data_IF_899661432631
#
_entry.id   IF_899661432631
#
_cell.length_a   1.000
_cell.length_b   1.000
_cell.length_c   1.000
_cell.angle_alpha   90.00
_cell.angle_beta   90.00
_cell.angle_gamma   90.00
#
_symmetry.space_group_name_H-M   'P 1'
#
loop_
_entity.id
_entity.type
_entity.pdbx_description
1 polymer ?
#
# COMPACT_ATOMS: atom_id res chain seq x y z
N UNK A 1 24.13 9.95 38.30
CA UNK A 1 24.04 10.82 37.30
C UNK A 1 23.13 10.48 36.56
N UNK A 2 21.46 10.76 36.66
CA UNK A 2 21.02 9.88 35.63
C UNK A 2 20.51 9.75 34.31
N UNK A 3 20.99 8.77 33.67
CA UNK A 3 20.42 9.07 32.00
C UNK A 3 19.28 9.36 31.98
N UNK A 4 18.86 10.57 30.94
CA UNK A 4 18.18 11.26 30.61
C UNK A 4 17.97 10.14 29.66
N UNK A 5 16.68 9.37 29.36
CA UNK A 5 16.25 8.63 27.95
C UNK A 5 15.37 9.85 27.52
N UNK A 6 15.60 9.80 26.43
CA UNK A 6 15.44 10.89 25.46
C UNK A 6 14.47 10.48 24.84
N UNK A 7 13.50 10.77 24.70
CA UNK A 7 12.16 10.44 24.14
C UNK A 7 11.94 11.22 22.67
N UNK A 8 12.21 10.56 21.62
CA UNK A 8 11.50 11.33 20.21
C UNK A 8 10.69 10.43 19.76
N UNK A 9 9.57 11.61 19.08
CA UNK A 9 8.54 10.92 18.13
C UNK A 9 8.90 11.15 16.67
N UNK A 10 8.75 9.62 15.91
CA UNK A 10 8.45 9.58 14.55
C UNK A 10 7.66 9.79 14.19
N UNK A 11 6.73 11.11 13.34
CA UNK A 11 5.24 11.55 12.93
C UNK A 11 5.33 10.99 11.54
N UNK A 12 4.11 10.24 11.17
CA UNK A 12 3.38 10.68 9.69
C UNK A 12 2.35 10.79 9.56
N UNK A 13 1.66 11.00 8.18
CA UNK A 13 0.75 12.78 7.96
C UNK A 13 -0.63 12.60 8.67
N UNK A 14 -1.52 13.85 8.45
CA UNK A 14 -2.55 14.05 9.24
C UNK A 14 -4.00 13.28 8.88
N UNK A 15 -4.62 12.53 10.40
CA UNK A 15 -3.94 13.72 11.42
C UNK A 15 -2.49 12.65 11.66
N UNK A 16 -1.58 13.65 12.34
CA UNK A 16 -0.18 13.29 12.61
C UNK A 16 0.31 12.22 13.19
N UNK A 17 -0.09 10.71 12.88
CA UNK A 17 0.43 9.66 13.84
C UNK A 17 2.01 9.40 14.06
N UNK A 18 1.91 9.26 15.51
CA UNK A 18 3.40 8.78 15.90
C UNK A 18 3.40 7.57 15.63
N UNK A 19 4.00 7.18 14.79
CA UNK A 19 4.66 5.94 14.39
C UNK A 19 5.45 5.21 15.90
N UNK A 20 6.13 5.50 15.94
CA UNK A 20 7.38 5.24 16.98
C UNK A 20 7.99 6.23 17.81
N UNK A 21 8.27 5.71 18.97
CA UNK A 21 9.48 6.64 20.22
C UNK A 21 10.55 6.15 20.28
N UNK A 22 11.63 6.66 20.01
CA UNK A 22 12.93 6.50 20.01
C UNK A 22 13.81 7.13 20.81
N UNK A 23 14.89 6.65 21.13
CA UNK A 23 16.31 7.22 22.34
C UNK A 23 17.50 7.84 21.01
N UNK A 24 17.76 8.67 21.24
CA UNK A 24 19.24 9.10 20.14
C UNK A 24 20.23 9.13 20.89
N UNK A 25 21.38 8.29 20.48
CA UNK A 25 22.73 8.12 21.59
C UNK A 25 23.14 9.34 21.71
N UNK A 26 24.56 9.11 22.93
CA UNK A 26 25.51 10.13 23.15
C UNK A 26 25.84 10.99 22.18
N UNK A 27 25.77 10.82 20.88
CA UNK A 27 26.10 11.96 19.44
C UNK A 27 24.61 12.49 19.33
N UNK A 28 24.08 11.90 19.52
CA UNK A 28 22.22 12.35 18.53
C UNK A 28 22.01 11.68 17.58
N UNK A 29 22.86 10.90 17.27
CA UNK A 29 22.55 9.40 16.37
C UNK A 29 21.51 8.66 16.75
N UNK A 30 20.24 8.40 15.96
CA UNK A 30 19.52 7.56 16.06
C UNK A 30 18.93 6.34 14.83
N UNK A 31 18.65 5.13 14.46
CA UNK A 31 17.85 4.32 13.59
C UNK A 31 16.77 3.57 14.32
N UNK A 32 16.30 3.83 13.34
CA UNK A 32 14.36 3.12 13.37
C UNK A 32 14.23 2.49 12.40
N UNK A 33 13.31 1.81 12.44
CA UNK A 33 12.38 0.87 11.27
C UNK A 33 11.10 1.17 11.83
N UNK A 34 9.91 1.46 10.96
CA UNK A 34 8.33 1.35 10.89
C UNK A 34 7.91 0.77 9.78
N UNK A 35 6.64 0.25 9.90
CA UNK A 35 5.82 -0.30 8.71
C UNK A 35 5.01 0.99 7.84
N UNK A 36 4.71 1.33 7.37
CA UNK A 36 3.67 2.61 6.63
C UNK A 36 2.88 2.36 6.86
N UNK A 37 1.96 3.27 7.23
CA UNK A 37 0.52 2.94 7.42
C UNK A 37 -0.19 2.60 5.68
N UNK A 38 -1.40 1.87 5.83
CA UNK A 38 -2.48 2.14 5.08
C UNK A 38 -2.37 3.47 4.27
N UNK A 39 -1.73 4.20 3.06
CA UNK A 39 -1.77 5.02 2.59
C UNK A 39 -2.06 5.16 0.74
N UNK A 40 -2.67 6.60 0.56
CA UNK A 40 -2.78 6.83 -0.38
C UNK A 40 -1.72 6.90 -1.58
N UNK A 41 -1.99 6.78 -2.66
CA UNK A 41 -0.94 7.15 -3.74
C UNK A 41 0.17 8.38 -3.81
N UNK A 42 1.41 8.62 -3.96
CA UNK A 42 1.64 9.56 -3.77
C UNK A 42 2.92 10.14 -2.70
N UNK A 43 3.52 11.30 -2.78
CA UNK A 43 4.55 11.72 -1.76
C UNK A 43 4.19 12.03 -0.17
N UNK A 44 4.74 11.49 0.82
CA UNK A 44 4.39 11.12 1.99
C UNK A 44 6.11 11.43 2.66
N UNK A 45 5.62 12.42 4.21
CA UNK A 45 6.51 12.99 4.46
C UNK A 45 6.40 12.40 5.59
N UNK A 46 7.69 12.19 6.09
CA UNK A 46 8.56 11.54 7.62
C UNK A 46 9.06 12.75 8.35
N UNK A 47 8.31 12.53 9.30
CA UNK A 47 8.97 13.90 10.54
C UNK A 47 9.62 13.13 11.39
N UNK A 48 11.18 13.47 11.96
CA UNK A 48 11.38 13.23 13.12
C UNK A 48 11.74 14.59 13.67
N UNK A 49 10.94 14.49 14.94
CA UNK A 49 11.07 15.82 16.12
C UNK A 49 11.42 15.39 17.37
N UNK A 50 12.43 16.18 17.63
CA UNK A 50 12.96 16.19 19.27
C UNK A 50 12.22 16.59 20.48
N UNK A 51 12.19 16.77 21.74
CA UNK A 51 12.05 17.30 22.47
C UNK A 51 12.46 18.74 23.18
N UNK A 52 13.54 18.98 22.49
CA UNK A 52 14.44 20.43 21.98
C UNK A 52 13.52 20.98 21.18
N UNK A 53 12.76 20.99 20.24
CA UNK A 53 12.10 21.09 19.18
C UNK A 53 12.86 21.18 17.52
N UNK A 54 14.30 20.32 17.72
CA UNK A 54 14.82 20.63 16.44
C UNK A 54 13.97 18.94 15.83
N UNK A 55 13.75 19.72 14.17
CA UNK A 55 13.38 18.80 13.49
C UNK A 55 14.17 18.72 12.20
N UNK A 56 13.45 16.86 11.56
CA UNK A 56 14.31 17.17 9.84
C UNK A 56 12.99 15.85 9.20
N UNK A 57 13.26 16.23 8.15
CA UNK A 57 11.91 15.31 7.26
C UNK A 57 12.91 15.32 6.03
N UNK A 58 12.03 14.10 5.80
CA UNK A 58 12.52 12.98 4.43
C UNK A 58 11.01 12.89 3.69
N UNK A 59 11.01 13.01 2.44
CA UNK A 59 10.11 12.68 1.66
C UNK A 59 10.16 11.30 1.01
N UNK A 60 9.21 9.85 1.07
CA UNK A 60 9.41 8.99 0.31
C UNK A 60 7.39 8.89 -0.68
N UNK A 61 7.92 7.89 -1.53
CA UNK A 61 6.66 8.13 -2.19
C UNK A 61 6.02 6.57 -2.24
N UNK A 62 4.70 6.80 -2.19
CA UNK A 62 3.03 5.43 -2.02
C UNK A 62 3.53 5.34 -3.49
N UNK A 63 3.33 3.86 -4.00
CA UNK A 63 3.10 3.21 -5.33
C UNK A 63 2.09 2.76 -5.07
N UNK A 64 1.07 2.35 -5.97
CA UNK A 64 0.01 1.35 -5.44
C UNK A 64 0.67 -0.12 -5.79
N UNK A 65 0.05 -0.94 -5.60
CA UNK A 65 0.34 -2.57 -5.40
C UNK A 65 -0.73 -3.70 -5.12
N UNK A 66 -0.86 -4.82 -5.99
CA UNK A 66 -1.84 -5.46 -5.47
C UNK A 66 -1.34 -6.80 -5.54
N UNK A 67 -1.97 -7.76 -4.61
CA UNK A 67 -1.56 -9.28 -4.31
C UNK A 67 -2.82 -10.06 -4.71
N UNK A 68 -2.39 -11.67 -4.90
CA UNK A 68 -3.67 -12.64 -5.44
C UNK A 68 -3.97 -13.71 -4.62
N UNK A 69 -5.05 -14.04 -4.17
CA UNK A 69 -5.01 -14.93 -3.46
C UNK A 69 -6.02 -16.20 -4.72
N UNK A 70 -6.20 -17.24 -4.86
CA UNK A 70 -4.61 -17.78 -5.33
C UNK A 70 -4.26 -17.10 -6.00
N UNK A 71 -2.67 -17.07 -6.08
CA UNK A 71 -1.86 -16.57 -7.22
C UNK A 71 -2.18 -17.79 -8.55
N UNK A 72 -2.32 -19.13 -8.75
CA UNK A 72 -2.49 -19.72 -9.40
C UNK A 72 -3.60 -20.51 -9.20
N UNK A 73 -3.89 -21.35 -10.36
CA UNK A 73 -5.43 -22.26 -10.71
C UNK A 73 -5.62 -22.49 -12.14
N UNK A 74 -6.45 -23.14 -12.29
CA UNK A 74 -6.81 -23.33 -14.30
C UNK A 74 -7.63 -21.95 -14.05
N UNK A 75 -8.52 -22.33 -14.74
CA UNK A 75 -9.48 -21.38 -15.73
C UNK A 75 -10.75 -21.58 -15.22
N UNK A 76 -11.36 -20.74 -14.59
CA UNK A 76 -12.30 -20.52 -13.60
C UNK A 76 -12.27 -20.47 -11.89
N UNK A 77 -11.24 -20.25 -11.33
CA UNK A 77 -10.58 -19.97 -10.59
C UNK A 77 -11.14 -18.77 -9.84
N UNK A 78 -11.90 -18.72 -8.49
CA UNK A 78 -12.12 -17.05 -7.97
C UNK A 78 -10.67 -17.02 -7.22
N UNK A 79 -10.39 -15.50 -7.80
CA UNK A 79 -9.78 -15.22 -7.12
C UNK A 79 -9.60 -13.88 -6.30
N UNK A 80 -9.11 -13.54 -5.49
CA UNK A 80 -8.98 -12.15 -4.63
C UNK A 80 -7.87 -11.46 -4.89
N UNK A 81 -8.07 -9.98 -5.01
CA UNK A 81 -7.56 -9.21 -5.30
C UNK A 81 -7.45 -8.40 -4.04
N UNK A 82 -6.17 -8.14 -3.55
CA UNK A 82 -6.12 -6.91 -2.37
C UNK A 82 -5.12 -5.91 -2.83
N UNK A 83 -5.85 -4.75 -2.76
CA UNK A 83 -4.95 -3.34 -3.52
C UNK A 83 -4.47 -2.37 -2.36
N UNK A 84 -3.22 -1.62 -2.47
CA UNK A 84 -2.69 -0.57 -1.46
C UNK A 84 -2.28 0.25 -1.96
N UNK A 85 -2.17 1.97 -1.48
CA UNK A 85 -1.58 2.58 -2.36
C UNK A 85 -1.54 3.24 -3.59
N UNK A 86 -3.42 3.31 -3.94
CA UNK A 86 -4.17 3.78 -4.77
C UNK A 86 -4.81 5.00 -4.08
N UNK A 87 -5.37 6.14 -4.73
CA UNK A 87 -5.79 7.15 -4.43
C UNK A 87 -7.20 7.10 -3.52
N UNK A 88 -7.65 7.67 -2.79
CA UNK A 88 -8.59 7.57 -1.64
C UNK A 88 -10.02 7.84 -2.62
N UNK A 89 -11.27 6.70 -1.98
CA UNK A 89 -12.63 6.96 -2.13
C UNK A 89 -12.43 6.71 -4.03
N UNK A 90 -11.96 5.85 -4.95
CA UNK A 90 -11.96 5.74 -5.89
C UNK A 90 -11.98 4.99 -6.59
N UNK A 91 -12.57 4.55 -8.05
CA UNK A 91 -13.24 3.48 -8.24
C UNK A 91 -11.79 2.86 -9.03
N UNK A 92 -11.86 1.38 -9.12
CA UNK A 92 -10.63 0.48 -9.18
C UNK A 92 -11.60 -0.40 -10.54
N UNK A 93 -10.63 -0.59 -11.49
CA UNK A 93 -11.06 -1.47 -12.38
C UNK A 93 -9.96 -2.50 -12.38
N UNK A 94 -10.31 -3.89 -12.91
CA UNK A 94 -9.98 -5.00 -12.46
C UNK A 94 -9.78 -5.60 -14.03
N UNK A 95 -8.36 -5.91 -14.61
CA UNK A 95 -8.32 -6.46 -15.89
C UNK A 95 -7.35 -7.67 -15.70
N UNK A 96 -7.71 -8.80 -16.82
CA UNK A 96 -7.02 -10.14 -16.93
C UNK A 96 -7.16 -9.50 -18.20
N UNK A 97 -5.19 -9.57 -18.63
CA UNK A 97 -4.48 -9.66 -19.96
C UNK A 97 -5.07 -8.23 -21.19
N UNK A 98 -5.15 -7.21 -20.78
CA UNK A 98 -6.09 -6.52 -20.51
C UNK A 98 -7.27 -6.54 -20.77
N UNK A 99 -8.36 -7.02 -20.66
CA UNK A 99 -9.62 -7.46 -20.71
C UNK A 99 -10.14 -7.25 -19.50
N UNK A 100 -11.00 -6.22 -19.56
CA UNK A 100 -11.77 -5.66 -17.85
C UNK A 100 -12.86 -7.12 -17.38
N UNK A 101 -12.35 -7.49 -15.94
CA UNK A 101 -13.57 -8.04 -15.42
C UNK A 101 -14.81 -7.84 -15.00
N UNK A 102 -15.62 -8.61 -14.47
CA UNK A 102 -17.07 -8.52 -13.36
C UNK A 102 -16.44 -8.95 -12.39
N UNK A 103 -16.63 -8.36 -11.41
CA UNK A 103 -15.90 -8.08 -10.31
C UNK A 103 -17.46 -8.39 -9.07
N UNK A 104 -16.83 -8.75 -7.77
CA UNK A 104 -17.81 -9.00 -6.41
C UNK A 104 -16.61 -7.82 -5.63
N UNK A 105 -17.32 -6.51 -5.56
CA UNK A 105 -18.29 -6.41 -5.69
C UNK A 105 -18.32 -5.83 -6.91
N UNK A 106 -19.77 -5.55 -7.56
CA UNK A 106 -19.32 -4.84 -9.11
C UNK A 106 -19.01 -3.44 -9.36
N UNK A 107 -19.07 -2.35 -7.91
CA UNK A 107 -18.22 -1.72 -8.00
C UNK A 107 -17.06 -1.46 -6.84
N UNK A 108 -16.11 -1.60 -6.89
CA UNK A 108 -14.82 -1.48 -6.54
C UNK A 108 -14.19 0.00 -6.04
N UNK A 109 -14.51 0.69 -4.87
CA UNK A 109 -13.90 1.62 -4.17
C UNK A 109 -13.09 1.58 -3.18
N UNK A 110 -11.68 2.13 -3.63
CA UNK A 110 -10.96 2.16 -2.30
C UNK A 110 -11.67 2.80 -0.95
N UNK A 111 -11.13 2.68 -0.20
CA UNK A 111 -11.58 3.26 1.31
C UNK A 111 -10.27 4.64 1.59
N UNK A 112 -10.56 5.34 2.15
CA UNK A 112 -10.05 6.89 2.46
C UNK A 112 -8.52 6.23 2.63
N UNK A 113 -7.45 5.38 3.09
CA UNK A 113 -5.81 5.15 2.57
C UNK A 113 -5.93 4.47 1.58
N UNK A 114 -6.54 4.49 0.64
CA UNK A 114 -6.51 3.79 -0.67
C UNK A 114 -6.23 2.31 -0.88
N UNK A 115 -7.00 1.50 -0.11
CA UNK A 115 -7.42 -0.16 0.33
C UNK A 115 -8.55 -0.42 -0.58
N UNK A 116 -8.48 -1.88 -1.23
CA UNK A 116 -9.38 -2.24 -1.57
C UNK A 116 -9.08 -4.18 -1.66
N UNK A 117 -10.66 -4.63 -1.44
CA UNK A 117 -10.31 -5.97 -2.22
C UNK A 117 -11.76 -6.09 -2.79
N UNK A 118 -11.48 -7.06 -3.44
CA UNK A 118 -12.53 -7.53 -4.81
C UNK A 118 -12.25 -8.98 -4.89
N UNK A 119 -13.06 -9.71 -5.48
CA UNK A 119 -13.17 -11.38 -6.17
C UNK A 119 -13.13 -10.78 -7.85
N UNK A 120 -12.53 -11.81 -8.40
CA UNK A 120 -13.32 -11.70 -10.06
C UNK A 120 -13.02 -13.11 -10.19
N UNK A 121 -13.26 -14.33 -11.34
CA UNK A 121 -13.06 -15.34 -11.86
C UNK A 121 -12.41 -15.79 -12.98
N UNK A 122 -10.93 -16.30 -12.38
CA UNK A 122 -10.12 -15.94 -13.97
C UNK A 122 -10.95 -16.59 -14.89
N UNK A 123 -10.84 -15.89 -16.26
CA UNK A 123 -11.33 -16.09 -17.50
C UNK A 123 -10.70 -17.15 -18.34
N UNK A 124 -11.08 -17.88 -19.01
CA UNK A 124 -10.74 -19.23 -20.18
C UNK A 124 -9.52 -18.10 -21.08
N UNK A 125 -8.66 -19.01 -20.46
CA UNK A 125 -7.08 -18.54 -21.05
C UNK A 125 -6.87 -19.97 -21.13
N UNK A 126 -5.34 -19.61 -22.37
CA UNK A 126 -4.03 -20.62 -22.17
C UNK A 126 -3.40 -20.59 -20.86
N UNK A 127 -3.20 -21.96 -20.66
CA UNK A 127 -1.88 -22.25 -19.78
C UNK A 127 -0.61 -21.26 -19.64
N UNK A 128 0.03 -21.09 -18.79
CA UNK A 128 0.74 -20.18 -18.44
C UNK A 128 0.64 -18.74 -17.47
N UNK A 129 1.17 -18.05 -17.41
CA UNK A 129 1.46 -16.69 -16.62
C UNK A 129 0.95 -15.20 -17.55
N UNK A 130 -0.19 -14.86 -16.45
CA UNK A 130 -1.07 -13.83 -17.65
C UNK A 130 -1.32 -12.90 -16.01
N UNK A 131 -1.33 -11.56 -17.02
CA UNK A 131 -1.55 -10.48 -15.80
C UNK A 131 -2.60 -9.95 -15.17
N UNK A 132 -2.58 -10.18 -14.21
CA UNK A 132 -4.22 -8.45 -13.58
C UNK A 132 -3.31 -7.75 -13.47
N UNK A 133 -4.52 -6.67 -13.93
CA UNK A 133 -4.43 -4.94 -13.31
C UNK A 133 -5.56 -5.01 -13.06
N UNK A 134 -4.63 -3.90 -11.65
CA UNK A 134 -5.83 -2.98 -10.95
C UNK A 134 -5.21 -1.52 -11.37
N UNK A 135 -6.72 -0.51 -11.57
CA UNK A 135 -6.40 0.86 -12.53
C UNK A 135 -7.15 1.54 -11.64
N UNK A 136 -6.61 2.55 -10.95
CA UNK A 136 -7.97 3.39 -10.33
C UNK A 136 -8.15 5.05 -11.34
N UNK A 137 -9.45 5.44 -10.51
CA UNK A 137 -9.96 6.51 -11.75
C UNK A 137 -8.77 7.46 -11.96
N UNK A 138 -7.49 7.64 -11.11
CA UNK A 138 -6.62 8.49 -10.99
C UNK A 138 -5.62 7.91 -11.60
N UNK A 139 -5.48 7.18 -12.76
CA UNK A 139 -4.73 6.12 -13.54
C UNK A 139 -3.36 5.89 -12.96
N UNK A 140 -3.59 5.68 -11.73
CA UNK A 140 -2.20 4.74 -11.06
C UNK A 140 -3.22 3.19 -10.93
N UNK A 141 -1.92 2.62 -11.02
CA UNK A 141 -2.17 0.99 -11.54
C UNK A 141 -1.35 0.26 -10.78
N UNK A 142 -1.22 -0.91 -10.57
CA UNK A 142 -0.37 -2.22 -10.15
C UNK A 142 -0.87 -3.47 -10.94
N UNK A 143 -0.23 -4.03 -11.01
CA UNK A 143 -0.30 -5.63 -11.84
C UNK A 143 0.60 -5.92 -10.88
N UNK A 144 -0.32 -8.13 -10.98
CA UNK A 144 0.23 -9.23 -10.71
C UNK A 144 0.34 -10.13 -11.71
N UNK A 145 0.95 -11.33 -11.06
CA UNK A 145 1.31 -12.23 -12.19
C UNK A 145 0.07 -13.06 -11.26
N UNK A 146 -0.67 -14.29 -12.90
CA UNK A 146 -1.61 -15.04 -12.47
C UNK A 146 -1.24 -16.56 -13.26
N UNK A 147 -0.63 -17.70 -12.25
CA UNK A 147 -0.57 -18.66 -13.44
C UNK A 147 -1.79 -19.97 -13.75
N UNK A 148 -2.27 -19.99 -14.98
CA UNK A 148 -3.21 -20.76 -15.22
C UNK A 148 -2.57 -22.24 -15.47
N UNK A 149 -2.94 -23.15 -14.76
CA UNK A 149 -2.84 -24.52 -14.65
C UNK A 149 -3.46 -25.33 -15.56
#
# INVERSE_FOLDING_TARGET
>A
MQQADLLQHLKYQKPQQALITITTDTTGSFSASFTVPPSTSGYHTIISKDASGNSDDKKFKVTPSISLLPASGPAGTPVTVSGKGFAASSTVKITFDGITQTTLPATITTDPAGSFTATFTTPSSTTGSHTVKATDASLHSASATFNVS
#
